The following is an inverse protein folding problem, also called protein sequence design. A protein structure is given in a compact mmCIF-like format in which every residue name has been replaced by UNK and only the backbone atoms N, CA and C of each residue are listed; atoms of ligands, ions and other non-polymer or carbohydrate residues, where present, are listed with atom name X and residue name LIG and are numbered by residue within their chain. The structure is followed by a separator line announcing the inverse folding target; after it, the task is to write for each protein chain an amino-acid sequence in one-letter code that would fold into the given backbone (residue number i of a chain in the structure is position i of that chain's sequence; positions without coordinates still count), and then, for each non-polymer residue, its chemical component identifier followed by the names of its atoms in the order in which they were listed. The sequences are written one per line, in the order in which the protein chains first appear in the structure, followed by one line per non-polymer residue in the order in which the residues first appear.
data_IF_391447827944
#
_entry.id   IF_391447827944
#
_cell.length_a   1.000
_cell.length_b   1.000
_cell.length_c   1.000
_cell.angle_alpha   90.00
_cell.angle_beta   90.00
_cell.angle_gamma   90.00
#
_symmetry.space_group_name_H-M   'P 1'
#
loop_
_entity.id
_entity.type
_entity.pdbx_description
1 polymer ?
#
# COMPACT_ATOMS: atom_id res chain seq x y z
N UNK A 1 -11.19 5.49 36.43
CA UNK A 1 -10.58 3.76 36.79
C UNK A 1 -9.33 3.65 36.25
N UNK A 2 -8.33 3.47 36.86
CA UNK A 2 -7.51 3.91 36.33
C UNK A 2 -6.87 3.04 35.25
N UNK A 3 -6.29 3.47 34.07
CA UNK A 3 -5.60 3.06 33.17
C UNK A 3 -4.79 1.98 33.02
N UNK A 4 -3.88 2.38 34.14
CA UNK A 4 -2.51 1.49 34.73
C UNK A 4 -3.17 0.23 35.00
N UNK A 5 -4.60 -0.30 35.07
CA UNK A 5 -4.25 -2.01 35.70
C UNK A 5 -4.67 -2.55 34.08
N UNK A 6 -5.02 -2.06 32.53
CA UNK A 6 -5.39 -2.86 31.65
C UNK A 6 -3.99 -3.01 30.61
N UNK A 7 -3.22 -2.14 30.99
CA UNK A 7 -2.07 -1.72 29.66
C UNK A 7 -0.82 -1.50 30.77
N UNK A 8 0.55 -2.35 29.83
CA UNK A 8 1.47 -2.41 30.56
C UNK A 8 2.44 -1.05 30.31
N UNK A 9 3.51 -1.48 30.74
CA UNK A 9 4.71 -0.18 30.14
C UNK A 9 5.14 0.25 28.70
N UNK A 10 5.04 -1.68 28.37
CA UNK A 10 5.31 -2.13 27.24
C UNK A 10 4.38 -1.31 26.15
N UNK A 11 3.10 -1.44 26.52
CA UNK A 11 1.66 -0.80 25.55
C UNK A 11 2.28 0.57 25.10
N UNK A 12 2.62 1.11 26.15
CA UNK A 12 2.67 2.52 26.34
C UNK A 12 4.08 3.01 25.74
N UNK A 13 5.14 2.39 25.53
CA UNK A 13 6.35 2.71 25.17
C UNK A 13 6.43 2.43 23.56
N UNK A 14 5.48 1.08 23.24
CA UNK A 14 5.38 1.23 21.27
C UNK A 14 4.25 2.70 21.05
N UNK A 15 3.16 2.71 21.92
CA UNK A 15 2.35 4.09 21.63
C UNK A 15 3.28 5.12 21.10
N UNK A 16 4.18 5.63 22.20
CA UNK A 16 4.78 6.82 22.00
C UNK A 16 5.93 6.74 21.29
N UNK A 17 6.59 5.59 20.65
CA UNK A 17 7.16 5.56 19.26
C UNK A 17 5.94 5.13 18.25
N UNK A 18 4.80 4.70 18.05
CA UNK A 18 3.85 5.08 17.26
C UNK A 18 3.99 6.48 16.90
N UNK A 19 3.09 7.07 17.92
CA UNK A 19 3.16 8.63 17.94
C UNK A 19 4.54 9.96 17.45
N UNK A 20 4.86 9.23 17.89
CA UNK A 20 6.76 10.24 18.11
C UNK A 20 7.12 9.83 16.54
N UNK A 21 6.77 8.85 16.07
CA UNK A 21 7.72 8.53 14.73
C UNK A 21 6.40 9.02 13.25
N UNK A 22 5.16 9.18 13.76
CA UNK A 22 4.17 9.95 13.22
C UNK A 22 3.75 11.63 13.20
N UNK A 23 4.40 12.01 14.53
CA UNK A 23 4.66 13.21 14.98
C UNK A 23 5.64 14.13 13.93
N UNK A 24 6.75 14.03 13.47
CA UNK A 24 7.50 14.58 13.53
C UNK A 24 8.64 15.30 14.23
N UNK A 25 8.79 14.75 15.30
CA UNK A 25 9.68 15.49 16.18
C UNK A 25 11.01 15.21 16.21
N UNK A 26 11.88 16.09 16.23
CA UNK A 26 13.02 16.40 15.50
C UNK A 26 13.98 15.39 16.06
N UNK A 27 13.96 15.10 17.17
CA UNK A 27 14.37 14.28 18.51
C UNK A 27 14.28 13.09 18.03
N UNK A 28 15.78 12.36 17.01
CA UNK A 28 15.83 11.30 16.48
C UNK A 28 16.30 10.40 17.72
N UNK A 29 15.66 9.22 18.44
CA UNK A 29 15.94 8.56 19.43
C UNK A 29 16.74 7.18 18.11
N UNK A 30 18.09 7.16 19.28
CA UNK A 30 18.95 5.86 18.62
C UNK A 30 18.24 4.95 17.93
N UNK A 31 17.22 4.50 18.40
CA UNK A 31 16.07 3.90 17.77
C UNK A 31 15.53 4.01 16.43
N UNK A 32 15.20 5.18 16.08
CA UNK A 32 14.60 5.21 14.94
C UNK A 32 15.62 5.63 14.06
N UNK A 33 17.17 5.94 14.66
CA UNK A 33 18.55 5.91 13.65
C UNK A 33 18.37 4.63 12.96
N UNK A 34 18.58 3.77 14.13
CA UNK A 34 19.11 2.39 14.00
C UNK A 34 17.98 1.27 12.99
N UNK A 35 16.56 1.96 12.80
CA UNK A 35 16.20 1.14 11.98
C UNK A 35 15.42 2.38 10.50
N UNK A 36 16.01 3.57 10.44
CA UNK A 36 16.23 3.90 9.40
C UNK A 36 17.48 3.99 8.81
N UNK A 37 18.70 2.96 9.21
CA UNK A 37 19.48 2.43 8.40
C UNK A 37 19.31 1.20 8.25
N UNK A 38 19.70 1.07 6.84
CA UNK A 38 18.72 -0.22 6.30
C UNK A 38 19.68 -1.47 6.40
N UNK A 39 19.88 -1.96 7.36
CA UNK A 39 19.98 -3.30 8.25
C UNK A 39 18.74 -4.01 8.25
N UNK A 40 19.47 -5.33 8.02
CA UNK A 40 18.61 -6.59 7.74
C UNK A 40 17.73 -6.64 9.27
N UNK A 41 16.84 -7.10 9.19
CA UNK A 41 15.76 -7.72 10.29
C UNK A 41 16.83 -8.74 11.18
N UNK A 42 17.33 -9.36 10.75
CA UNK A 42 18.34 -10.53 11.10
C UNK A 42 19.48 -10.35 11.74
N UNK A 43 19.89 -9.20 11.49
CA UNK A 43 21.19 -8.35 12.14
C UNK A 43 21.38 -7.53 13.23
N UNK A 44 21.93 -7.06 13.30
CA UNK A 44 22.00 -6.33 14.54
C UNK A 44 20.69 -5.55 14.89
N UNK A 45 20.19 -5.93 14.36
CA UNK A 45 18.70 -5.06 14.89
C UNK A 45 17.59 -5.87 15.66
N UNK A 46 17.98 -7.40 15.52
CA UNK A 46 17.45 -8.14 16.20
C UNK A 46 18.06 -8.46 17.81
N UNK A 47 19.09 -7.84 17.72
CA UNK A 47 19.90 -7.87 19.10
C UNK A 47 19.47 -6.74 19.80
N UNK A 48 18.91 -5.86 19.31
CA UNK A 48 19.19 -4.13 19.71
C UNK A 48 17.13 -3.94 19.84
N UNK A 49 16.80 -4.94 19.24
CA UNK A 49 14.92 -4.54 19.66
C UNK A 49 13.89 -5.77 19.08
N UNK A 50 12.52 -5.74 19.69
CA UNK A 50 11.77 -7.29 19.70
C UNK A 50 11.14 -6.92 18.57
N UNK A 51 10.86 -8.43 17.98
CA UNK A 51 10.00 -8.30 16.87
C UNK A 51 8.79 -7.72 16.52
N UNK A 52 7.94 -7.32 17.60
CA UNK A 52 7.00 -6.30 18.00
C UNK A 52 7.11 -4.83 17.29
N UNK A 53 7.95 -3.93 17.95
CA UNK A 53 8.82 -2.99 17.64
C UNK A 53 9.28 -2.91 16.43
N UNK A 54 9.90 -4.08 15.84
CA UNK A 54 10.39 -4.25 14.22
C UNK A 54 9.72 -3.82 13.54
N UNK A 55 8.19 -4.96 13.30
CA UNK A 55 7.06 -4.57 12.77
C UNK A 55 6.31 -3.45 12.32
N UNK A 56 5.94 -3.15 14.26
CA UNK A 56 5.47 -1.87 14.42
C UNK A 56 5.93 -0.70 13.12
N UNK A 57 7.94 -0.44 13.51
CA UNK A 57 8.45 0.52 12.97
C UNK A 57 8.38 0.20 11.65
N UNK A 58 8.54 -0.64 10.66
CA UNK A 58 8.09 -1.11 9.46
C UNK A 58 6.69 -0.49 8.98
N UNK A 59 5.90 -1.07 9.83
CA UNK A 59 4.40 -0.71 9.23
C UNK A 59 4.07 1.04 8.95
N UNK A 60 5.06 1.53 10.30
CA UNK A 60 4.46 3.09 9.96
C UNK A 60 5.14 3.68 9.55
N UNK A 61 7.02 2.91 9.16
CA UNK A 61 7.61 4.20 7.83
C UNK A 61 6.92 3.95 6.73
N UNK A 62 6.36 2.41 6.01
CA UNK A 62 5.77 2.51 5.17
C UNK A 62 3.97 2.90 5.13
N UNK A 63 3.23 3.48 5.92
CA UNK A 63 2.30 4.46 6.40
C UNK A 63 2.30 5.72 5.86
N UNK A 64 3.52 6.15 6.76
CA UNK A 64 4.39 7.68 6.46
C UNK A 64 4.43 7.70 4.68
N UNK A 65 5.23 6.82 4.20
CA UNK A 65 5.84 7.21 3.07
C UNK A 65 4.76 7.51 1.92
N UNK A 66 3.49 6.28 2.36
CA UNK A 66 2.32 7.05 0.92
C UNK A 66 1.57 7.55 1.62
N UNK A 67 1.36 8.07 2.71
CA UNK A 67 0.55 8.87 3.12
C UNK A 67 1.06 10.57 2.99
N UNK A 68 2.58 10.54 3.13
CA UNK A 68 3.41 11.73 2.95
C UNK A 68 3.66 12.21 1.44
N UNK A 69 4.25 13.38 1.10
CA UNK A 69 4.96 13.71 0.12
C UNK A 69 6.56 12.63 -0.57
N UNK A 70 6.89 11.66 -0.26
CA UNK A 70 7.43 11.21 -0.23
C UNK A 70 7.51 10.50 -1.61
N UNK A 71 8.70 10.36 -2.21
CA UNK A 71 8.89 9.88 -3.51
C UNK A 71 8.47 8.35 -3.82
N UNK A 72 8.28 7.88 -4.97
CA UNK A 72 8.16 6.93 -5.13
C UNK A 72 9.24 5.56 -4.84
N UNK A 73 10.66 6.23 -4.87
CA UNK A 73 11.64 4.97 -4.11
C UNK A 73 11.76 4.94 -2.51
N UNK A 74 11.52 6.22 -2.16
CA UNK A 74 10.71 6.01 -0.30
C UNK A 74 9.62 5.00 -0.25
N UNK A 75 8.83 5.49 -0.88
CA UNK A 75 7.74 4.32 -0.75
C UNK A 75 7.98 3.04 -0.72
N UNK A 76 8.63 2.18 -2.12
CA UNK A 76 9.13 1.44 -2.59
C UNK A 76 10.00 0.59 -1.53
N UNK A 77 11.11 1.10 -0.85
CA UNK A 77 11.95 0.55 0.25
C UNK A 77 11.77 0.75 1.25
N UNK A 78 10.12 1.49 1.63
CA UNK A 78 9.47 1.13 3.06
C UNK A 78 8.68 -0.43 2.74
N UNK A 79 7.90 -0.39 1.81
CA UNK A 79 7.43 -1.79 1.52
C UNK A 79 8.08 -2.72 1.07
N UNK A 80 9.48 -2.91 1.00
CA UNK A 80 10.22 -3.96 0.84
C UNK A 80 10.65 -4.53 2.44
N UNK A 81 10.62 -3.19 3.07
CA UNK A 81 11.44 -3.45 4.43
C UNK A 81 10.01 -3.55 5.40
N UNK A 82 9.10 -3.38 4.70
CA UNK A 82 8.11 -4.24 5.68
C UNK A 82 7.77 -5.76 5.00
N UNK A 83 7.91 -6.05 3.84
CA UNK A 83 7.53 -7.58 3.41
C UNK A 83 9.17 -8.22 3.78
N UNK A 84 9.85 -7.90 4.04
CA UNK A 84 11.12 -8.35 4.24
C UNK A 84 10.76 -8.70 6.20
N UNK A 85 10.08 -7.89 6.82
CA UNK A 85 10.48 -8.39 8.27
C UNK A 85 8.85 -9.33 8.56
N UNK A 86 7.94 -9.00 7.56
CA UNK A 86 6.49 -9.82 7.20
C UNK A 86 7.38 -11.72 7.27
N UNK A 87 7.91 -11.49 5.99
CA UNK A 87 8.34 -13.19 5.51
C UNK A 87 9.47 -13.11 6.15
N UNK A 88 10.32 -12.77 6.72
CA UNK A 88 11.68 -13.08 7.16
C UNK A 88 11.63 -13.48 8.72
N UNK A 89 11.09 -12.30 9.31
CA UNK A 89 11.41 -12.10 10.72
C UNK A 89 10.36 -13.22 11.81
N UNK A 90 9.25 -13.01 10.99
CA UNK A 90 8.01 -14.18 11.96
C UNK A 90 8.33 -15.48 12.47
N UNK A 91 8.81 -15.61 13.30
CA UNK A 91 9.19 -17.22 13.84
C UNK A 91 8.05 -18.16 13.37
N UNK A 92 6.83 -17.75 13.10
CA UNK A 92 5.76 -18.64 13.14
C UNK A 92 5.18 -19.21 11.78
N UNK A 93 4.53 -20.12 11.85
CA UNK A 93 4.52 -21.28 10.15
C UNK A 93 3.04 -19.96 9.46
N UNK A 94 2.56 -18.80 10.25
CA UNK A 94 1.50 -18.43 9.85
C UNK A 94 1.64 -16.90 9.44
N UNK A 95 2.86 -16.73 8.83
CA UNK A 95 2.77 -15.52 8.73
C UNK A 95 2.91 -14.17 7.72
N UNK A 96 2.39 -14.76 6.50
CA UNK A 96 1.49 -13.67 5.57
C UNK A 96 0.24 -12.72 6.37
N UNK A 97 -0.57 -14.24 7.06
CA UNK A 97 -1.54 -13.79 7.59
C UNK A 97 -1.84 -12.83 9.19
N UNK A 98 -0.46 -13.17 9.73
CA UNK A 98 -0.38 -12.56 10.63
C UNK A 98 0.28 -10.57 10.40
N UNK A 99 1.18 -10.56 9.26
CA UNK A 99 1.70 -9.75 8.76
C UNK A 99 0.56 -8.96 8.08
N UNK A 100 -0.42 -9.79 7.27
CA UNK A 100 -1.99 -8.92 6.84
C UNK A 100 -2.27 -8.18 8.12
N UNK A 101 -2.94 -8.74 9.19
CA UNK A 101 -3.72 -8.31 10.26
C UNK A 101 -2.85 -7.40 11.37
N UNK A 102 -1.46 -7.22 11.27
CA UNK A 102 -0.67 -6.20 11.84
C UNK A 102 -0.82 -5.12 10.67
N UNK A 103 -0.31 -5.02 9.60
CA UNK A 103 -0.56 -3.65 8.83
C UNK A 103 -2.20 -3.15 9.33
N UNK A 104 -3.47 -4.22 9.11
CA UNK A 104 -4.55 -3.19 9.40
C UNK A 104 -4.51 -2.73 10.46
N UNK A 105 -4.22 -3.55 11.64
CA UNK A 105 -4.42 -2.98 13.30
C UNK A 105 -3.40 -1.65 13.11
N UNK A 106 -2.67 -1.69 12.51
CA UNK A 106 -2.08 -0.17 12.42
C UNK A 106 -2.29 0.91 11.89
N UNK A 107 -2.61 0.63 10.47
CA UNK A 107 -3.90 1.44 10.18
C UNK A 107 -4.84 2.08 10.92
N UNK A 108 -5.32 1.12 12.16
CA UNK A 108 -6.51 1.44 12.77
C UNK A 108 -6.10 2.37 13.86
N UNK A 109 -4.38 2.00 14.48
CA UNK A 109 -4.19 2.97 15.75
C UNK A 109 -3.78 4.37 15.09
N UNK A 110 -2.65 4.56 13.34
CA UNK A 110 -3.02 5.89 13.03
C UNK A 110 -3.97 6.54 12.77
N UNK A 111 -5.51 5.59 12.58
CA UNK A 111 -6.82 6.55 12.19
C UNK A 111 -7.59 6.50 13.99
N UNK A 112 -7.14 5.99 14.53
CA UNK A 112 -7.87 6.36 16.29
C UNK A 112 -6.49 7.17 16.85
N UNK A 113 -5.68 8.21 16.08
CA UNK A 113 -4.99 9.34 16.78
C UNK A 113 -5.85 10.53 17.25
N UNK A 114 -5.18 10.75 18.90
CA UNK A 114 -6.11 12.02 19.33
C UNK A 114 -6.89 11.21 20.50
N UNK A 115 -6.85 9.79 20.11
CA UNK A 115 -8.36 8.87 21.00
C UNK A 115 -6.80 7.90 22.32
N UNK A 116 -6.35 8.04 22.99
CA UNK A 116 -5.14 7.56 23.82
C UNK A 116 -5.32 5.98 23.77
N UNK A 117 -6.40 5.94 24.72
CA UNK A 117 -7.43 4.91 25.65
C UNK A 117 -7.79 3.63 24.18
N UNK A 118 -8.20 4.32 22.90
CA UNK A 118 -8.43 3.30 22.13
C UNK A 118 -7.20 3.04 20.99
N UNK A 119 -6.06 4.34 20.96
CA UNK A 119 -4.73 3.54 20.87
C UNK A 119 -3.97 2.57 21.37
N UNK A 120 -4.20 3.04 22.75
CA UNK A 120 -3.79 1.52 23.93
C UNK A 120 -4.41 0.29 23.39
N UNK A 121 -5.41 0.34 23.66
CA UNK A 121 -6.29 -0.85 23.50
C UNK A 121 -5.53 -1.86 21.89
N UNK A 122 -5.51 -1.29 20.95
CA UNK A 122 -4.86 -1.34 19.58
C UNK A 122 -3.55 -1.53 19.72
N UNK A 123 -2.73 -1.03 20.17
CA UNK A 123 -1.47 -1.24 20.41
C UNK A 123 -1.09 -2.41 21.13
N UNK A 124 -2.15 -2.69 22.20
CA UNK A 124 -2.21 -3.99 22.88
C UNK A 124 -2.50 -5.50 22.17
N UNK A 125 -3.48 -5.20 20.98
CA UNK A 125 -3.89 -6.31 20.17
C UNK A 125 -2.69 -6.22 19.06
N UNK A 126 -2.18 -5.72 18.84
CA UNK A 126 -0.55 -5.54 18.07
C UNK A 126 0.20 -6.17 18.40
N UNK A 127 0.39 -6.18 19.85
CA UNK A 127 1.31 -7.56 20.30
C UNK A 127 1.20 -8.57 20.61
N UNK A 128 -0.26 -9.01 20.88
CA UNK A 128 -0.96 -10.09 21.21
C UNK A 128 -0.60 -10.65 19.85
N UNK A 129 -1.28 -9.98 18.67
CA UNK A 129 -1.07 -10.63 17.22
C UNK A 129 0.09 -10.68 16.51
N UNK A 130 0.96 -9.86 17.33
CA UNK A 130 2.37 -10.12 16.58
C UNK A 130 3.35 -11.21 16.73
N UNK A 131 3.11 -12.01 18.11
CA UNK A 131 3.73 -13.14 18.43
C UNK A 131 2.79 -14.43 17.68
N UNK A 132 2.17 -14.16 16.97
CA UNK A 132 2.27 -15.17 15.83
C UNK A 132 1.26 -16.65 16.13
N UNK A 133 0.32 -16.29 16.71
CA UNK A 133 -0.62 -17.27 17.38
C UNK A 133 -1.64 -17.80 16.89
N UNK A 134 -2.03 -18.49 15.54
CA UNK A 134 -2.65 -18.98 14.46
C UNK A 134 -4.11 -18.67 14.76
N UNK A 135 -4.66 -19.35 16.17
CA UNK A 135 -5.88 -19.07 16.48
C UNK A 135 -6.46 -17.37 17.16
N UNK A 136 -5.44 -16.94 17.52
CA UNK A 136 -5.18 -15.20 17.57
C UNK A 136 -5.51 -14.31 16.46
N UNK A 137 -4.75 -15.12 15.67
CA UNK A 137 -4.91 -14.40 14.17
C UNK A 137 -5.77 -14.11 13.49
N UNK A 138 -6.41 -15.26 13.37
CA UNK A 138 -7.73 -16.04 12.92
C UNK A 138 -9.04 -15.03 13.32
N UNK A 139 -8.92 -14.92 14.80
CA UNK A 139 -9.35 -14.09 15.23
C UNK A 139 -9.65 -12.95 14.91
N UNK A 140 -8.57 -12.27 14.49
CA UNK A 140 -8.30 -10.83 14.40
C UNK A 140 -8.82 -10.61 12.89
N UNK A 141 -8.09 -11.37 11.77
CA UNK A 141 -8.91 -11.77 10.31
C UNK A 141 -10.36 -12.08 10.49
N UNK A 142 -11.17 -12.44 11.20
CA UNK A 142 -12.72 -12.62 11.21
C UNK A 142 -13.11 -11.12 11.81
N UNK A 143 -12.43 -10.65 13.08
CA UNK A 143 -12.98 -9.32 13.31
C UNK A 143 -13.10 -8.03 12.62
N UNK A 144 -11.58 -8.29 11.22
CA UNK A 144 -11.90 -7.11 10.70
C UNK A 144 -12.15 -7.55 8.81
N UNK A 145 -12.95 -8.81 8.49
CA UNK A 145 -13.39 -8.86 7.37
C UNK A 145 -12.19 -8.97 6.31
N UNK A 146 -11.13 -9.83 6.90
CA UNK A 146 -9.84 -10.14 6.22
C UNK A 146 -10.33 -11.79 5.90
N UNK A 147 -10.45 -12.43 5.00
CA UNK A 147 -10.60 -13.89 4.38
C UNK A 147 -8.75 -14.33 5.13
N UNK A 148 -8.24 -15.68 5.83
CA UNK A 148 -7.48 -16.55 6.22
C UNK A 148 -6.95 -16.98 4.46
N UNK A 149 -5.57 -16.06 4.05
CA UNK A 149 -5.02 -16.87 2.71
C UNK A 149 -3.79 -18.23 2.78
N UNK A 150 -3.69 -19.22 2.05
CA UNK A 150 -3.10 -20.16 2.12
C UNK A 150 -1.57 -19.42 2.61
N UNK A 151 -0.48 -19.79 3.47
CA UNK A 151 0.99 -19.28 3.25
C UNK A 151 1.72 -19.67 2.28
N UNK A 152 1.54 -20.56 1.50
CA UNK A 152 1.87 -20.99 0.30
C UNK A 152 1.84 -19.65 -0.62
N UNK A 153 0.57 -18.96 -0.48
CA UNK A 153 0.82 -17.71 -1.52
C UNK A 153 0.07 -17.88 -2.84
N UNK A 154 -0.56 -19.15 -2.74
CA UNK A 154 -1.35 -19.77 -4.33
C UNK A 154 -2.31 -19.19 -4.63
N UNK A 155 -3.33 -18.88 -3.79
CA UNK A 155 -4.59 -18.78 -4.00
C UNK A 155 -4.83 -17.91 -5.42
N UNK A 156 -6.13 -17.86 -5.92
CA UNK A 156 -6.61 -17.62 -7.16
C UNK A 156 -8.03 -16.04 -7.00
N UNK A 157 -7.36 -15.43 -6.05
CA UNK A 157 -8.29 -13.89 -5.93
C UNK A 157 -7.53 -12.71 -6.54
N UNK A 158 -8.50 -12.12 -7.25
CA UNK A 158 -8.10 -11.22 -8.59
C UNK A 158 -9.06 -10.00 -8.62
N UNK A 159 -8.63 -9.18 -8.91
CA UNK A 159 -9.48 -7.49 -9.29
C UNK A 159 -9.24 -6.99 -10.62
N UNK A 160 -9.73 -7.46 -11.78
CA UNK A 160 -9.89 -7.01 -13.18
C UNK A 160 -9.72 -5.39 -13.56
N UNK A 161 -10.48 -4.78 -12.75
CA UNK A 161 -10.72 -3.18 -12.69
C UNK A 161 -10.63 -2.48 -11.74
N UNK A 162 -9.13 -2.00 -11.81
CA UNK A 162 -8.91 -0.66 -10.59
C UNK A 162 -8.34 0.56 -11.03
N UNK A 163 -8.61 1.64 -10.25
CA UNK A 163 -7.65 3.04 -10.56
C UNK A 163 -6.98 3.35 -9.41
N UNK A 164 -5.90 4.06 -9.60
CA UNK A 164 -4.85 4.13 -8.68
C UNK A 164 -5.25 6.44 -8.57
N UNK A 165 -4.36 6.87 -8.16
CA UNK A 165 -4.48 8.15 -7.65
C UNK A 165 -3.66 8.98 -9.04
N UNK A 166 -3.24 8.54 -10.06
CA UNK A 166 -3.16 8.67 -10.96
C UNK A 166 -4.23 8.62 -12.51
N UNK A 167 -5.23 8.19 -11.72
CA UNK A 167 -6.20 8.54 -12.46
C UNK A 167 -7.78 9.23 -11.73
N UNK A 168 -8.78 7.85 -11.51
CA UNK A 168 -9.61 8.61 -10.66
C UNK A 168 -9.92 7.38 -9.07
N UNK A 169 -8.48 7.49 -8.56
CA UNK A 169 -8.18 6.40 -7.43
C UNK A 169 -7.73 7.55 -6.76
N UNK A 170 -7.94 6.86 -5.06
CA UNK A 170 -7.56 7.71 -4.32
C UNK A 170 -6.04 7.30 -3.18
N UNK A 171 -5.21 6.57 -4.41
CA UNK A 171 -4.37 5.77 -3.64
C UNK A 171 -2.99 5.80 -4.80
N UNK A 172 -2.28 5.90 -4.16
CA UNK A 172 -0.46 6.14 -5.24
C UNK A 172 -0.66 4.31 -5.76
N UNK A 173 0.42 3.77 -6.48
CA UNK A 173 0.41 2.62 -6.97
C UNK A 173 1.00 1.68 -5.64
N UNK A 174 2.02 2.22 -5.00
CA UNK A 174 2.80 1.32 -3.71
C UNK A 174 1.26 1.43 -2.38
N UNK A 175 0.49 1.90 -1.94
CA UNK A 175 -0.36 1.96 -1.45
C UNK A 175 -1.13 1.22 -2.02
N UNK A 176 -1.86 1.40 -3.24
CA UNK A 176 -2.97 0.28 -4.16
C UNK A 176 -2.21 -1.31 -3.93
N UNK A 177 -1.18 -1.52 -3.92
CA UNK A 177 -0.29 -2.60 -3.81
C UNK A 177 -0.47 -3.41 -2.80
N UNK A 178 0.08 -2.43 -1.27
CA UNK A 178 -0.18 -3.00 0.08
C UNK A 178 -1.66 -3.53 0.60
N UNK A 179 -2.87 -2.36 -0.17
CA UNK A 179 -4.00 -2.88 0.16
C UNK A 179 -4.40 -3.53 -0.54
N UNK A 180 -4.22 -4.33 -1.62
CA UNK A 180 -4.53 -5.65 -3.04
C UNK A 180 -3.84 -6.63 -1.89
N UNK A 181 -2.97 -6.66 -1.14
CA UNK A 181 -2.08 -7.63 -0.43
C UNK A 181 -2.68 -8.04 0.90
N UNK A 182 -3.05 -6.71 1.86
CA UNK A 182 -3.98 -6.91 2.80
C UNK A 182 -5.39 -7.99 2.67
N UNK A 183 -6.26 -7.46 1.61
CA UNK A 183 -7.21 -7.89 1.30
C UNK A 183 -6.83 -9.65 0.64
N UNK A 184 -5.65 -9.99 0.37
CA UNK A 184 -5.00 -11.31 -0.01
C UNK A 184 -5.58 -11.45 -1.33
N UNK A 185 -5.56 -10.51 -2.48
CA UNK A 185 -5.59 -10.24 -3.82
C UNK A 185 -4.00 -10.81 -4.38
N UNK A 186 -4.27 -11.61 -5.43
CA UNK A 186 -2.74 -12.30 -5.63
C UNK A 186 -2.67 -11.53 -7.34
N UNK A 187 -3.79 -11.18 -8.54
CA UNK A 187 -3.66 -10.44 -9.24
C UNK A 187 -4.35 -9.15 -9.64
N UNK A 188 -3.87 -8.28 -10.22
CA UNK A 188 -4.87 -7.00 -10.32
C UNK A 188 -4.62 -6.33 -11.73
N UNK A 189 -5.06 -6.21 -12.18
CA UNK A 189 -5.13 -5.04 -13.29
C UNK A 189 -5.63 -3.71 -13.06
N UNK A 190 -4.73 -2.63 -13.00
CA UNK A 190 -4.97 -1.30 -13.24
C UNK A 190 -4.89 -0.38 -14.03
N UNK A 191 -6.10 0.43 -13.93
CA UNK A 191 -6.13 1.29 -15.55
C UNK A 191 -6.20 2.51 -15.52
N UNK A 192 -5.60 2.67 -16.47
CA UNK A 192 -5.21 4.25 -16.70
C UNK A 192 -5.85 5.03 -17.72
N UNK A 193 -6.69 6.08 -17.57
CA UNK A 193 -7.46 6.93 -18.50
C UNK A 193 -6.21 7.20 -19.63
N UNK A 194 -6.79 6.88 -20.99
CA UNK A 194 -6.16 7.20 -22.34
C UNK A 194 -4.28 7.70 -22.32
N UNK A 195 -3.76 7.71 -20.66
CA UNK A 195 -2.48 7.56 -20.77
C UNK A 195 -1.67 7.41 -19.72
N UNK A 196 -0.33 6.82 -19.17
CA UNK A 196 0.34 6.40 -17.74
C UNK A 196 1.69 7.42 -17.98
N UNK A 197 1.82 7.40 -17.03
CA UNK A 197 3.58 8.16 -17.03
C UNK A 197 4.22 6.49 -16.71
N UNK A 198 4.96 6.30 -17.60
CA UNK A 198 5.89 5.41 -17.71
C UNK A 198 6.92 5.08 -16.07
N UNK A 199 6.90 5.89 -15.04
CA UNK A 199 7.45 6.27 -14.02
C UNK A 199 6.60 5.52 -12.73
N UNK A 200 4.83 6.09 -12.85
CA UNK A 200 4.02 5.38 -12.20
C UNK A 200 4.16 3.86 -12.84
N UNK A 201 3.84 3.20 -13.72
CA UNK A 201 4.54 2.08 -14.16
C UNK A 201 5.34 1.25 -13.67
N UNK A 202 6.48 1.94 -13.50
CA UNK A 202 7.37 1.30 -12.61
C UNK A 202 7.71 1.42 -11.62
N UNK A 203 6.91 2.40 -10.89
CA UNK A 203 6.53 1.91 -9.64
C UNK A 203 5.62 0.99 -9.43
N UNK A 204 4.51 0.89 -9.84
CA UNK A 204 3.21 0.05 -9.99
C UNK A 204 3.36 -1.82 -9.46
N UNK A 205 4.66 -1.93 -10.65
CA UNK A 205 4.91 -3.02 -11.24
C UNK A 205 6.27 -3.99 -10.07
N UNK A 206 7.07 -2.51 -9.73
CA UNK A 206 7.97 -2.74 -8.65
C UNK A 206 7.26 -3.21 -7.36
N UNK A 207 6.13 -2.42 -6.96
CA UNK A 207 5.64 -2.76 -5.92
C UNK A 207 5.05 -4.01 -5.87
N UNK A 208 4.21 -4.36 -6.67
CA UNK A 208 3.98 -5.88 -6.99
C UNK A 208 4.71 -6.93 -7.43
N UNK A 209 5.92 -6.21 -7.87
CA UNK A 209 7.15 -7.78 -7.67
C UNK A 209 7.79 -7.46 -5.89
N UNK A 210 7.35 -6.80 -5.10
CA UNK A 210 8.33 -6.90 -3.59
C UNK A 210 6.92 -7.63 -3.02
N UNK A 211 5.65 -7.60 -3.36
CA UNK A 211 4.40 -8.13 -2.76
C UNK A 211 4.28 -9.64 -2.86
N UNK A 212 4.46 -9.75 -4.17
CA UNK A 212 4.66 -10.91 -4.87
C UNK A 212 2.98 -11.04 -5.19
N UNK A 213 2.81 -9.84 -6.10
CA UNK A 213 1.23 -9.53 -6.86
C UNK A 213 1.47 -9.70 -8.07
N UNK A 214 0.77 -10.02 -8.66
CA UNK A 214 0.61 -9.87 -10.47
C UNK A 214 -0.09 -9.27 -10.72
N UNK A 215 0.56 -7.92 -11.82
CA UNK A 215 -0.04 -6.79 -12.15
C UNK A 215 0.35 -6.49 -13.77
N UNK A 216 -1.18 -6.31 -14.02
CA UNK A 216 -1.37 -5.81 -15.30
C UNK A 216 -1.89 -4.20 -15.71
N UNK A 217 -0.75 -3.66 -16.45
CA UNK A 217 -1.49 -2.11 -16.36
C UNK A 217 -2.68 -2.19 -17.93
N UNK A 218 -3.60 -1.45 -17.59
CA UNK A 218 -4.48 -1.21 -18.32
C UNK A 218 -4.36 0.36 -18.80
N UNK A 219 -5.22 0.54 -20.10
CA UNK A 219 -5.42 1.92 -20.72
C UNK A 219 -6.64 1.89 -21.25
N UNK A 220 -7.71 2.63 -20.93
CA UNK A 220 -8.93 2.78 -20.75
C UNK A 220 -9.13 4.12 -21.89
N UNK A 221 -10.02 3.91 -23.42
CA UNK A 221 -9.85 4.45 -24.19
C UNK A 221 -11.47 4.93 -24.49
N UNK A 222 -11.72 6.20 -24.22
CA UNK A 222 -13.36 6.53 -25.05
C UNK A 222 -13.55 6.38 -26.05
N UNK A 223 -14.35 6.24 -26.86
CA UNK A 223 -14.51 7.05 -28.44
C UNK A 223 -16.24 6.80 -28.15
N UNK A 224 -16.98 7.35 -29.69
CA UNK A 224 -18.03 7.54 -29.95
C UNK A 224 -18.30 6.75 -30.91
N UNK A 225 -19.32 5.86 -30.77
CA UNK A 225 -20.11 4.63 -31.42
C UNK A 225 -21.87 4.74 -32.06
N UNK A 226 -21.46 5.13 -32.86
CA UNK A 226 -23.06 5.91 -33.31
C UNK A 226 -23.51 6.98 -32.51
N UNK A 227 -24.56 6.67 -31.57
CA UNK A 227 -24.78 8.49 -30.67
C UNK A 227 -24.50 8.00 -29.56
N UNK A 228 -23.62 7.03 -29.11
CA UNK A 228 -23.23 7.23 -27.43
C UNK A 228 -21.59 7.08 -27.56
N UNK A 229 -20.97 6.74 -26.36
CA UNK A 229 -19.87 6.57 -25.85
C UNK A 229 -19.77 5.13 -25.52
N UNK A 230 -18.63 4.76 -26.08
CA UNK A 230 -17.95 3.10 -26.02
C UNK A 230 -17.04 3.35 -24.95
N UNK A 231 -16.41 2.43 -24.19
CA UNK A 231 -15.06 2.34 -23.13
C UNK A 231 -14.21 1.09 -23.93
N UNK A 232 -12.90 1.56 -23.76
CA UNK A 232 -12.68 -0.11 -24.59
C UNK A 232 -10.89 -0.08 -23.60
N UNK A 233 -11.02 -1.00 -22.84
CA UNK A 233 -9.83 -1.27 -22.24
C UNK A 233 -8.49 -2.58 -22.94
N UNK A 234 -7.43 -1.50 -23.38
CA UNK A 234 -6.36 -2.26 -23.67
C UNK A 234 -5.71 -2.66 -22.74
N UNK A 235 -5.17 -3.59 -22.56
CA UNK A 235 -3.85 -4.50 -21.83
C UNK A 235 -3.14 -5.05 -22.66
N UNK A 236 -1.79 -4.49 -22.33
CA UNK A 236 -0.76 -5.72 -23.15
C UNK A 236 -0.87 -6.76 -22.19
N UNK A 237 -0.23 -7.87 -22.75
CA UNK A 237 -0.03 -9.06 -22.13
C UNK A 237 1.43 -9.50 -22.95
N UNK A 238 2.11 -10.68 -22.42
CA UNK A 238 2.95 -11.54 -22.76
C UNK A 238 4.30 -11.04 -22.34
N UNK A 239 4.21 -10.19 -21.19
CA UNK A 239 5.47 -9.87 -20.12
C UNK A 239 5.71 -11.06 -19.24
N UNK A 240 6.58 -11.62 -19.02
CA UNK A 240 7.14 -12.36 -17.77
C UNK A 240 7.51 -11.19 -16.48
N UNK A 241 8.56 -10.76 -16.81
CA UNK A 241 8.78 -9.45 -15.46
C UNK A 241 8.42 -8.14 -15.28
N UNK A 242 8.58 -7.36 -14.59
CA UNK A 242 8.27 -5.68 -14.83
C UNK A 242 9.01 -4.90 -15.32
N UNK A 243 10.54 -5.65 -15.30
CA UNK A 243 10.96 -4.83 -16.42
C UNK A 243 10.75 -4.60 -17.99
N UNK A 244 10.12 -5.97 -18.57
CA UNK A 244 9.77 -6.32 -19.89
C UNK A 244 8.61 -5.11 -19.91
N UNK A 245 7.62 -5.00 -19.51
CA UNK A 245 6.35 -3.98 -18.97
C UNK A 245 6.83 -2.95 -18.67
N UNK A 246 8.14 -2.06 -17.99
CA UNK A 246 8.49 -0.79 -18.23
C UNK A 246 9.02 -0.23 -19.35
N UNK A 247 9.62 -1.44 -20.17
CA UNK A 247 10.29 -0.92 -21.33
C UNK A 247 9.60 -1.22 -22.64
N UNK A 248 8.42 -2.11 -22.35
CA UNK A 248 7.08 -1.90 -23.30
C UNK A 248 6.59 -0.39 -22.93
N UNK A 249 6.34 0.08 -22.49
CA UNK A 249 5.95 1.39 -22.02
C UNK A 249 7.13 2.86 -22.67
N UNK A 250 7.69 2.35 -22.39
CA UNK A 250 9.25 3.28 -22.73
C UNK A 250 9.56 3.29 -24.40
N UNK A 251 8.69 2.38 -25.21
CA UNK A 251 9.30 2.73 -26.63
C UNK A 251 8.53 3.50 -27.25
N UNK A 252 8.99 3.94 -28.57
CA UNK A 252 8.75 4.34 -29.09
C UNK A 252 7.34 4.83 -29.58
N UNK A 253 6.91 3.98 -30.43
CA UNK A 253 5.43 3.70 -30.74
C UNK A 253 4.33 3.81 -29.44
N UNK A 254 4.33 3.37 -28.11
CA UNK A 254 3.50 3.13 -27.31
C UNK A 254 3.68 4.66 -26.53
N UNK A 255 5.02 5.24 -26.66
CA UNK A 255 4.85 6.50 -26.56
C UNK A 255 4.09 7.59 -26.82
N UNK A 256 4.12 7.59 -28.44
CA UNK A 256 3.44 8.13 -29.22
C UNK A 256 1.80 8.13 -28.73
N UNK A 257 1.32 6.92 -28.22
CA UNK A 257 -0.23 6.86 -27.86
C UNK A 257 -0.48 7.59 -27.00
N UNK A 258 0.27 7.43 -25.72
CA UNK A 258 0.60 7.79 -24.43
C UNK A 258 0.61 8.89 -24.49
N UNK A 259 1.19 9.78 -25.92
CA UNK A 259 1.18 11.62 -26.09
C UNK A 259 -0.15 12.08 -26.85
N UNK A 260 -0.58 10.75 -27.80
CA UNK A 260 -2.39 11.58 -27.54
C UNK A 260 -2.81 11.30 -26.99
N UNK A 261 -2.50 10.52 -25.60
CA UNK A 261 -3.47 10.44 -24.89
C UNK A 261 -3.43 11.43 -23.86
N UNK A 262 -2.32 12.18 -23.57
CA UNK A 262 -2.22 13.45 -22.73
C UNK A 262 -3.05 14.35 -23.42
N UNK A 263 -3.41 14.83 -25.38
CA UNK A 263 -3.72 15.83 -25.39
C UNK A 263 -5.19 15.63 -25.50
N UNK A 264 -6.30 13.85 -25.78
CA UNK A 264 -7.12 13.85 -24.97
C UNK A 264 -7.67 13.97 -23.93
N UNK A 265 -6.65 14.01 -22.71
CA UNK A 265 -7.41 14.18 -21.14
C UNK A 265 -7.27 15.84 -21.58
N UNK A 266 -6.01 16.35 -21.65
CA UNK A 266 -6.15 18.16 -21.89
C UNK A 266 -7.76 18.02 -22.23
N UNK A 267 -7.68 18.07 -23.25
CA UNK A 267 -8.90 18.03 -24.13
C UNK A 267 -10.67 17.78 -23.66
N UNK A 268 -10.29 16.83 -22.64
CA UNK A 268 -11.51 16.37 -21.62
C UNK A 268 -11.64 17.14 -20.55
N UNK A 269 -10.24 18.02 -20.15
CA UNK A 269 -10.56 18.75 -18.65
C UNK A 269 -11.06 20.20 -19.16
N UNK A 270 -10.81 20.51 -20.52
CA UNK A 270 -11.39 21.69 -21.16
C UNK A 270 -12.81 21.99 -20.72
N UNK A 271 -13.34 20.78 -21.80
CA UNK A 271 -14.91 20.26 -22.13
C UNK A 271 -15.35 20.15 -20.88
N UNK A 272 -14.86 19.85 -19.82
CA UNK A 272 -15.16 19.66 -18.37
C UNK A 272 -15.72 20.78 -17.66
N UNK A 273 -14.79 21.92 -17.81
CA UNK A 273 -14.73 22.80 -17.29
C UNK A 273 -15.62 24.18 -18.08
N UNK A 274 -15.63 24.12 -19.51
CA UNK A 274 -16.81 25.37 -19.85
C UNK A 274 -18.26 24.55 -20.18
N UNK A 275 -18.50 23.21 -19.85
CA UNK A 275 -19.64 22.25 -19.21
C UNK A 275 -19.99 22.89 -17.91
N UNK A 276 -19.14 22.98 -16.70
CA UNK A 276 -19.52 23.63 -15.42
C UNK A 276 -19.65 25.00 -15.71
N UNK A 277 -18.91 25.94 -16.40
CA UNK A 277 -18.59 27.35 -16.89
C UNK A 277 -20.33 27.52 -16.89
N UNK A 278 -20.63 26.35 -18.48
CA UNK A 278 -22.41 26.37 -18.60
C UNK A 278 -23.71 26.57 -17.68
N UNK A 279 -23.10 25.14 -16.93
CA UNK A 279 -23.56 25.02 -16.24
C UNK A 279 -24.32 26.41 -14.59
N UNK A 280 -22.95 26.73 -14.06
CA UNK A 280 -22.88 28.10 -13.58
C UNK A 280 -23.75 29.32 -13.92
N UNK A 281 -23.52 29.13 -15.38
CA UNK A 281 -24.42 30.49 -16.10
C UNK A 281 -26.12 30.28 -16.28
N UNK A 282 -26.41 28.61 -16.26
CA UNK A 282 -27.07 29.03 -16.53
C UNK A 282 -28.48 27.97 -15.68
N UNK A 283 -27.96 27.55 -14.42
CA UNK A 283 -28.73 27.15 -13.57
C UNK A 283 -28.30 27.87 -11.99
#
# INVERSE_FOLDING_TARGET
MSENLYFDKSDRALLDMVNSTTEQKTDIKLEQKLFNTALHPHGILSLATTHESRMAYAVINLLKSIEGLGDASERLSALRALYDEVINSATTPFRINTGRVLVQIMKDIVRAKGNDIEQLKLIHDFRKVAAGNPRIVRSFLASRFLFEMPESWDQLTMDQHVHDSNTKGRKNPTYLIMDAWIKGIRSLTVIYHNTVNPATVEELTTAAEIMKIRVRVGLEFRSVFGKKYADFIWVPRGFAKAEDVIEFFKNAPVRNVLKEGEKANAWYAEQTYALLESFNANH
#
